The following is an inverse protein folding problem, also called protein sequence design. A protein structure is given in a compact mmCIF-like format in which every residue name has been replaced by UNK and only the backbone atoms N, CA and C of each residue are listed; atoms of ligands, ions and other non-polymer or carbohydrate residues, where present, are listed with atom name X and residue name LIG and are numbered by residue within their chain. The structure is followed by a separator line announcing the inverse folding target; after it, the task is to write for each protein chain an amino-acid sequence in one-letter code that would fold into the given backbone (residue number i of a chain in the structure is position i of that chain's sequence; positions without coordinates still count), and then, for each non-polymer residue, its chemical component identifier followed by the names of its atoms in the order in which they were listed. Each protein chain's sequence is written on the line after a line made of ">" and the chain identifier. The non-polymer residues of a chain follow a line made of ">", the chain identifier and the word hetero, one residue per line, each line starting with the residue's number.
data_IF_173697833592
#
_entry.id   IF_173697833592
#
_cell.length_a   1.000
_cell.length_b   1.000
_cell.length_c   1.000
_cell.angle_alpha   90.00
_cell.angle_beta   90.00
_cell.angle_gamma   90.00
#
_symmetry.space_group_name_H-M   'P 1'
#
loop_
_entity.id
_entity.type
_entity.pdbx_description
1 polymer ?
#
# COMPACT_ATOMS: atom_id res chain seq x y z
N UNK A 1 -13.78 -11.11 2.20
CA UNK A 1 -13.72 -10.13 1.70
C UNK A 1 -12.29 -9.80 0.99
N UNK A 2 -12.24 -9.61 -0.95
CA UNK A 2 -11.33 -9.70 -1.53
C UNK A 2 -10.59 -8.52 -1.83
N UNK A 3 -9.65 -8.29 -1.98
CA UNK A 3 -8.90 -7.05 -2.10
C UNK A 3 -7.49 -7.01 -3.25
N UNK A 4 -8.02 -5.89 -3.95
CA UNK A 4 -7.36 -5.67 -5.38
C UNK A 4 -5.98 -4.39 -5.25
N UNK A 5 -5.00 -4.22 -5.82
CA UNK A 5 -4.32 -3.29 -6.22
C UNK A 5 -3.95 -3.09 -7.31
N UNK A 6 -3.92 -1.67 -8.38
CA UNK A 6 -2.96 -1.77 -9.44
C UNK A 6 -2.81 -0.15 -9.33
N UNK A 7 -2.02 0.27 -9.90
CA UNK A 7 -1.75 1.93 -10.29
C UNK A 7 -2.93 2.50 -10.61
N UNK A 8 -4.30 2.04 -11.75
CA UNK A 8 -5.33 2.70 -11.67
C UNK A 8 -5.76 3.14 -10.12
N UNK A 9 -6.31 1.86 -9.45
CA UNK A 9 -6.78 1.89 -8.35
C UNK A 9 -5.99 2.83 -7.42
N UNK A 10 -5.17 2.44 -7.18
CA UNK A 10 -3.83 4.16 -6.19
C UNK A 10 -4.15 5.18 -6.70
N UNK A 11 -4.60 5.57 -8.01
CA UNK A 11 -5.06 6.68 -8.62
C UNK A 11 -6.46 7.32 -8.50
N UNK A 12 -7.61 6.18 -8.26
CA UNK A 12 -8.58 6.71 -7.87
C UNK A 12 -8.75 7.15 -6.48
N UNK A 13 -7.87 6.46 -5.53
CA UNK A 13 -8.06 6.27 -4.60
C UNK A 13 -7.71 7.38 -3.95
N UNK A 14 -6.44 7.93 -4.66
CA UNK A 14 -5.90 9.24 -4.66
C UNK A 14 -6.93 10.63 -4.43
N UNK A 15 -7.51 10.86 -5.80
CA UNK A 15 -8.43 11.23 -6.71
C UNK A 15 -10.12 11.33 -5.75
N UNK A 16 -10.19 10.32 -5.09
CA UNK A 16 -11.08 10.28 -4.55
C UNK A 16 -11.13 10.78 -2.59
N UNK A 17 -10.06 11.10 -2.34
CA UNK A 17 -9.65 12.08 -1.34
C UNK A 17 -9.34 13.65 -1.48
N UNK A 18 -8.99 13.76 -2.91
CA UNK A 18 -8.67 15.16 -3.67
C UNK A 18 -7.37 15.04 -3.26
N UNK A 19 -6.59 14.07 -2.86
CA UNK A 19 -4.93 14.09 -3.37
C UNK A 19 -4.07 13.73 -4.61
N UNK A 20 -2.90 14.26 -4.90
CA UNK A 20 -2.08 14.19 -6.10
C UNK A 20 -1.16 13.24 -5.44
N UNK A 21 -0.40 12.80 -6.26
CA UNK A 21 0.52 11.53 -6.25
C UNK A 21 1.88 12.35 -5.14
N UNK A 22 1.93 13.48 -5.23
CA UNK A 22 3.04 14.48 -4.53
C UNK A 22 2.37 15.02 -3.03
N UNK A 23 1.16 14.77 -2.54
CA UNK A 23 1.04 15.17 -1.26
C UNK A 23 1.02 14.01 -0.28
N UNK A 24 2.19 14.26 -0.14
CA UNK A 24 2.96 12.96 1.05
C UNK A 24 2.07 13.45 2.32
N UNK A 25 1.84 14.62 2.95
CA UNK A 25 1.34 14.50 4.25
C UNK A 25 -0.20 14.15 4.20
N UNK A 26 -0.95 13.85 3.17
CA UNK A 26 -2.26 13.55 2.77
C UNK A 26 -2.13 12.41 2.54
N UNK A 27 -0.97 11.84 2.04
CA UNK A 27 -1.58 10.44 1.73
C UNK A 27 -0.79 9.08 3.19
N UNK A 28 -0.17 9.74 4.39
CA UNK A 28 0.19 9.78 5.09
C UNK A 28 -0.75 9.75 5.86
N UNK A 29 -1.81 10.17 6.11
CA UNK A 29 -3.21 10.74 6.86
C UNK A 29 -4.32 9.51 6.44
N UNK A 30 -4.21 9.03 4.96
CA UNK A 30 -4.91 8.34 4.25
C UNK A 30 -4.75 6.92 4.49
N UNK A 31 -3.08 6.84 4.60
CA UNK A 31 -2.44 5.56 4.14
C UNK A 31 -2.18 5.01 6.16
N UNK A 32 -3.10 5.72 7.45
CA UNK A 32 -2.83 5.39 8.89
C UNK A 32 -1.83 6.26 9.66
N UNK A 33 -1.65 7.33 8.70
CA UNK A 33 -0.71 8.14 9.21
C UNK A 33 0.56 8.57 9.47
N UNK A 34 1.44 8.53 10.33
CA UNK A 34 2.75 8.74 10.21
C UNK A 34 3.51 7.72 9.06
N UNK A 35 4.13 7.73 8.20
CA UNK A 35 4.66 6.40 7.31
C UNK A 35 3.66 5.92 6.27
N UNK A 36 2.51 6.34 6.49
CA UNK A 36 1.03 6.15 4.82
C UNK A 36 2.09 6.27 3.96
N UNK A 37 2.44 7.47 3.64
CA UNK A 37 3.21 7.88 1.87
C UNK A 37 4.11 6.23 1.96
N UNK A 38 4.89 5.72 2.95
CA UNK A 38 5.84 4.49 2.84
C UNK A 38 5.12 3.91 1.95
N UNK A 39 4.29 3.45 2.63
CA UNK A 39 3.58 2.23 2.42
C UNK A 39 2.63 2.26 1.09
N UNK A 40 1.99 3.64 0.74
CA UNK A 40 1.41 3.94 -0.76
C UNK A 40 2.80 3.76 -1.18
N UNK A 41 3.94 3.88 -1.58
CA UNK A 41 4.94 3.55 -2.21
C UNK A 41 4.85 2.41 -2.52
N UNK A 42 4.96 1.79 -1.51
CA UNK A 42 5.60 0.06 -1.76
C UNK A 42 4.32 -0.83 -2.19
N UNK A 43 2.93 -0.22 -2.15
CA UNK A 43 2.24 -0.70 -2.83
C UNK A 43 1.69 -0.54 -4.04
N UNK A 44 2.75 1.00 -4.73
CA UNK A 44 2.30 1.21 -5.75
C UNK A 44 3.86 0.66 -6.92
N UNK A 45 4.78 0.27 -5.82
CA UNK A 45 6.45 -0.66 -6.56
C UNK A 45 5.87 -2.04 -6.59
N UNK A 46 4.89 -2.52 -6.01
CA UNK A 46 4.81 -4.14 -5.68
C UNK A 46 3.53 -4.27 -7.60
N UNK A 47 3.20 -3.40 -7.73
CA UNK A 47 2.18 -3.16 -8.84
C UNK A 47 2.76 -3.60 -10.35
N UNK A 48 2.77 -4.41 -11.32
CA UNK A 48 3.70 -4.03 -12.27
C UNK A 48 2.79 -3.61 -12.62
N UNK A 49 3.07 -2.91 -14.15
CA UNK A 49 2.09 -1.84 -15.14
C UNK A 49 1.47 -2.84 -15.80
N UNK A 50 0.09 -1.76 -15.78
CA UNK A 50 -0.82 -2.28 -16.66
C UNK A 50 -1.87 -3.59 -16.31
N UNK A 51 -1.20 -3.94 -14.54
CA UNK A 51 -1.96 -5.21 -14.02
C UNK A 51 -2.29 -5.22 -12.88
N UNK A 52 -3.03 -5.66 -12.32
CA UNK A 52 -3.98 -5.88 -10.84
C UNK A 52 -3.61 -7.38 -10.32
N UNK A 53 -3.01 -6.91 -9.13
CA UNK A 53 -3.02 -8.05 -7.89
C UNK A 53 -4.21 -8.01 -7.35
N UNK A 54 -4.57 -9.46 -7.10
CA UNK A 54 -5.43 -9.78 -6.04
C UNK A 54 -5.20 -10.82 -5.24
N UNK A 55 -5.94 -10.18 -3.83
CA UNK A 55 -5.80 -11.39 -2.67
C UNK A 55 -7.47 -11.84 -2.10
N UNK A 56 -7.73 -13.14 -1.81
CA UNK A 56 -8.71 -13.59 -0.72
C UNK A 56 -8.83 -13.15 0.50
N UNK A 57 -7.86 -12.54 0.90
CA UNK A 57 -8.15 -12.48 2.87
C UNK A 57 -6.84 -10.94 2.89
N UNK A 58 -7.13 -10.69 4.14
CA UNK A 58 -6.38 -9.59 4.63
C UNK A 58 -4.85 -10.24 4.67
N UNK A 59 -4.91 -11.47 5.10
CA UNK A 59 -3.97 -11.73 5.81
C UNK A 59 -2.83 -11.95 4.45
N UNK A 60 -3.10 -12.14 3.34
CA UNK A 60 -2.44 -12.41 2.13
C UNK A 60 -2.18 -11.80 1.62
N UNK A 61 -2.99 -10.51 1.35
CA UNK A 61 -2.62 -9.02 1.64
C UNK A 61 -1.56 -8.57 1.97
N UNK A 62 -1.20 -8.19 3.63
CA UNK A 62 -0.60 -8.16 4.35
C UNK A 62 0.75 -8.55 4.42
N UNK A 63 0.45 -9.68 4.08
CA UNK A 63 2.18 -10.69 3.89
C UNK A 63 2.18 -10.59 2.61
N UNK A 64 1.61 -10.04 1.53
CA UNK A 64 2.08 -10.05 -0.02
C UNK A 64 3.32 -8.69 0.24
N UNK A 65 2.39 -7.41 0.81
CA UNK A 65 2.98 -6.15 1.55
C UNK A 65 4.07 -6.51 1.82
N UNK A 66 4.38 -6.82 2.88
CA UNK A 66 5.92 -7.60 3.96
C UNK A 66 6.74 -8.15 2.70
N UNK A 67 6.25 -9.33 2.26
CA UNK A 67 6.91 -9.95 1.61
C UNK A 67 8.13 -8.87 0.54
N UNK A 68 7.38 -8.15 0.07
CA UNK A 68 8.27 -7.06 -0.76
C UNK A 68 8.81 -6.13 -0.02
N UNK A 69 8.51 -5.42 1.01
CA UNK A 69 9.18 -4.68 2.09
C UNK A 69 10.36 -5.45 2.29
N UNK A 70 10.59 -6.87 2.92
CA UNK A 70 11.25 -7.63 3.27
C UNK A 70 12.84 -7.53 2.20
N UNK A 71 12.18 -8.22 0.57
CA UNK A 71 12.72 -7.89 -0.40
C UNK A 71 13.62 -6.61 -0.21
N UNK A 72 13.06 -5.94 -0.65
CA UNK A 72 13.79 -4.27 -0.89
C UNK A 72 14.29 -3.71 0.43
N UNK A 73 14.22 -4.14 1.69
CA UNK A 73 15.20 -3.71 2.94
C UNK A 73 16.53 -4.74 2.91
N UNK A 74 16.64 -5.70 1.91
CA UNK A 74 17.41 -7.40 2.22
C UNK A 74 18.51 -6.03 0.82
N UNK A 75 17.77 -5.67 -0.49
CA UNK A 75 18.80 -5.61 -1.61
C UNK A 75 19.33 -3.98 -0.95
N UNK A 76 18.77 -3.13 0.32
CA UNK A 76 19.25 -1.55 0.65
C UNK A 76 20.00 -2.05 1.98
N UNK A 77 20.11 -3.48 2.34
CA UNK A 77 20.98 -4.18 3.75
C UNK A 77 20.38 -3.30 4.75
N UNK A 78 19.37 -3.08 4.55
CA UNK A 78 18.71 -2.38 5.76
C UNK A 78 17.48 -3.43 6.36
N UNK A 79 17.14 -2.82 7.45
CA UNK A 79 16.29 -3.97 8.61
C UNK A 79 14.89 -3.34 7.95
N UNK A 80 13.67 -4.45 7.73
CA UNK A 80 12.46 -3.81 7.28
C UNK A 80 11.53 -3.48 7.81
N UNK A 81 10.76 -2.38 7.65
CA UNK A 81 9.72 -1.96 7.90
C UNK A 81 8.30 -3.00 8.53
N UNK A 82 7.41 -2.41 8.86
CA UNK A 82 6.46 -3.22 8.93
C UNK A 82 4.89 -1.94 9.36
N UNK A 83 4.19 -2.40 8.53
CA UNK A 83 2.54 -2.15 8.90
C UNK A 83 2.38 -2.32 10.08
N UNK A 84 1.84 -0.81 10.83
CA UNK A 84 1.28 -0.75 12.25
C UNK A 84 -0.33 -1.27 12.10
N UNK A 85 -0.78 -1.52 13.30
CA UNK A 85 -2.65 -2.23 12.81
C UNK A 85 -3.25 -1.09 12.10
N UNK A 86 -3.24 0.46 12.25
CA UNK A 86 -3.78 1.58 11.60
C UNK A 86 -3.15 1.31 9.86
N UNK A 87 -1.95 0.71 9.41
CA UNK A 87 -1.67 1.02 8.39
C UNK A 87 -2.25 -0.36 7.68
N UNK A 88 -2.71 -1.09 8.14
CA UNK A 88 -3.31 -2.38 7.85
C UNK A 88 -4.75 -2.33 8.09
N UNK A 89 -5.43 -1.58 8.66
CA UNK A 89 -7.04 -1.05 8.71
C UNK A 89 -7.17 0.10 7.76
N UNK A 90 -5.91 0.99 7.41
CA UNK A 90 -6.30 2.27 5.88
C UNK A 90 -6.71 1.20 4.70
N UNK A 91 -5.19 0.32 4.51
CA UNK A 91 -4.92 -0.02 3.41
C UNK A 91 -6.13 -1.49 2.83
N UNK A 92 -6.66 -2.45 3.48
CA UNK A 92 -7.61 -3.24 4.28
C UNK A 92 -8.50 -2.70 3.51
N UNK A 93 -9.04 -0.99 4.00
CA UNK A 93 -10.51 -0.58 3.70
C UNK A 93 -10.19 0.26 2.56
N UNK A 94 -9.10 0.71 2.02
CA UNK A 94 -8.74 1.49 0.82
C UNK A 94 -8.79 0.25 -0.38
N UNK A 95 -8.29 -1.07 -0.18
CA UNK A 95 -8.17 -1.93 -1.65
C UNK A 95 -9.24 -2.90 -1.65
N UNK A 96 -10.28 -2.90 -0.40
CA UNK A 96 -11.13 -3.76 -0.48
C UNK A 96 -12.26 -3.98 -2.01
N UNK A 97 -12.56 -4.67 -2.40
CA UNK A 97 -13.36 -5.13 -3.29
C UNK A 97 -14.48 -6.20 -3.18
#
# INVERSE_FOLDING_TARGET
>A
MHYAVSHHKLKLILSGAGLKSGDAAGIDQLFGGKDGYYWFGTLRDMCPEGKTLTWDNQYALVAAIQAHEDASAAEDEMPPEKPTPAHIAAICKLLAI
#
